data_IF_915188565345
#
_entry.id   IF_915188565345
#
_cell.length_a   1.000
_cell.length_b   1.000
_cell.length_c   1.000
_cell.angle_alpha   90.00
_cell.angle_beta   90.00
_cell.angle_gamma   90.00
#
_symmetry.space_group_name_H-M   'P 1'
#
loop_
_entity.id
_entity.type
_entity.pdbx_description
1 polymer ?
#
# COMPACT_ATOMS: atom_id res chain seq x y z
N UNK A 1 2.14 -15.29 -7.05
CA UNK A 1 1.81 -16.44 -5.74
C UNK A 1 1.35 -17.58 -6.37
N UNK A 2 1.95 -18.40 -5.59
CA UNK A 2 2.17 -20.13 -5.78
C UNK A 2 1.39 -20.49 -4.70
N UNK A 3 0.24 -20.87 -4.53
CA UNK A 3 -0.74 -21.50 -3.55
C UNK A 3 -0.43 -20.38 -2.31
N UNK A 4 -0.10 -20.51 -1.41
CA UNK A 4 0.44 -20.08 0.05
C UNK A 4 1.55 -18.97 0.47
N UNK A 5 2.22 -18.94 -0.93
CA UNK A 5 3.59 -18.18 -1.17
C UNK A 5 4.28 -17.39 -1.92
N UNK A 6 4.28 -16.38 -1.27
CA UNK A 6 5.08 -15.34 -2.50
C UNK A 6 6.31 -15.02 -2.35
N UNK A 7 6.68 -14.79 -3.47
CA UNK A 7 7.82 -14.30 -3.89
C UNK A 7 8.38 -13.37 -4.36
N UNK A 8 9.45 -12.69 -4.46
CA UNK A 8 9.91 -11.73 -5.29
C UNK A 8 10.66 -12.07 -6.70
N UNK A 9 9.42 -12.55 -7.17
CA UNK A 9 9.88 -13.18 -8.86
C UNK A 9 9.91 -12.25 -9.54
N UNK A 10 9.74 -10.88 -9.28
CA UNK A 10 9.94 -9.43 -10.89
C UNK A 10 10.79 -8.61 -9.96
N UNK A 11 12.00 -9.18 -9.41
CA UNK A 11 13.08 -8.13 -9.55
C UNK A 11 13.76 -7.78 -11.08
N UNK A 12 13.08 -6.16 -10.90
CA UNK A 12 13.31 -4.88 -11.99
C UNK A 12 14.65 -4.90 -11.78
N UNK A 13 15.56 -4.80 -12.76
CA UNK A 13 17.07 -3.99 -12.54
C UNK A 13 16.71 -2.68 -12.00
N UNK A 14 15.93 -2.43 -12.33
CA UNK A 14 15.37 -0.74 -11.66
C UNK A 14 15.33 -0.37 -10.03
N UNK A 15 15.01 -1.74 -9.58
CA UNK A 15 14.79 -1.38 -8.34
C UNK A 15 16.11 -1.22 -7.23
N UNK A 16 17.16 -1.88 -8.15
CA UNK A 16 18.61 -1.99 -7.80
C UNK A 16 18.96 -0.46 -8.10
N UNK A 17 18.56 0.57 -8.61
CA UNK A 17 18.95 1.69 -8.96
C UNK A 17 17.81 2.72 -8.40
N UNK A 18 16.80 3.09 -8.45
CA UNK A 18 15.75 3.32 -7.89
C UNK A 18 14.54 3.08 -7.04
N UNK A 19 14.71 2.60 -5.85
CA UNK A 19 13.71 2.13 -5.59
C UNK A 19 12.56 3.10 -5.23
N UNK A 20 12.73 3.80 -4.88
CA UNK A 20 11.42 4.62 -4.87
C UNK A 20 10.95 5.10 -5.85
N UNK A 21 11.14 5.24 -7.08
CA UNK A 21 10.77 5.56 -8.27
C UNK A 21 9.76 3.96 -9.00
N UNK A 22 10.05 2.90 -8.52
CA UNK A 22 9.66 1.64 -8.31
C UNK A 22 8.54 1.60 -7.62
N UNK A 23 8.45 1.48 -6.35
CA UNK A 23 7.62 2.14 -5.41
C UNK A 23 6.33 2.76 -5.74
N UNK A 24 6.56 4.07 -6.61
CA UNK A 24 5.85 5.54 -6.83
C UNK A 24 4.71 4.31 -8.25
N UNK A 25 5.84 3.82 -9.08
CA UNK A 25 5.22 3.04 -10.07
C UNK A 25 3.83 2.07 -9.78
N UNK A 26 4.27 1.42 -9.35
CA UNK A 26 3.35 -0.06 -8.32
C UNK A 26 2.26 1.06 -8.00
N UNK A 27 2.39 1.86 -6.89
CA UNK A 27 1.65 2.43 -6.66
C UNK A 27 0.15 3.02 -6.96
N UNK A 28 0.80 3.92 -8.14
CA UNK A 28 0.26 4.43 -9.59
C UNK A 28 -0.55 3.27 -10.21
N UNK A 29 -0.08 2.38 -10.46
CA UNK A 29 -0.77 0.84 -10.81
C UNK A 29 -1.55 0.58 -10.50
N UNK A 30 -2.07 0.19 -9.09
CA UNK A 30 -2.92 -0.34 -8.29
C UNK A 30 -3.67 0.67 -7.96
N UNK A 31 -3.68 2.00 -7.86
CA UNK A 31 -4.38 2.89 -7.72
C UNK A 31 -5.28 3.03 -9.32
N UNK A 32 -4.52 3.41 -10.18
CA UNK A 32 -5.24 3.31 -11.65
C UNK A 32 -6.26 2.07 -12.27
N UNK A 33 -5.96 1.23 -11.55
CA UNK A 33 -6.50 -0.13 -11.20
C UNK A 33 -7.96 -0.11 -10.53
N UNK A 34 -7.49 0.08 -9.43
CA UNK A 34 -8.65 0.32 -8.65
C UNK A 34 -9.94 1.57 -8.80
N UNK A 35 -9.37 2.33 -9.74
CA UNK A 35 -10.18 3.37 -10.51
C UNK A 35 -11.23 2.48 -11.26
N UNK A 36 -10.85 1.54 -11.90
CA UNK A 36 -11.10 0.67 -13.23
C UNK A 36 -12.11 -0.38 -12.79
N UNK A 37 -11.36 -0.66 -11.59
CA UNK A 37 -12.21 -2.11 -10.68
C UNK A 37 -12.63 -1.65 -9.15
N UNK A 38 -13.96 -0.93 -9.03
CA UNK A 38 -14.05 -0.25 -7.69
C UNK A 38 -14.29 -1.31 -6.83
N UNK A 39 -14.54 -0.92 -5.50
CA UNK A 39 -14.31 -2.08 -4.70
C UNK A 39 -16.17 -2.63 -4.53
N UNK A 40 -16.80 -3.74 -4.22
CA UNK A 40 -17.79 -3.96 -3.77
C UNK A 40 -18.10 -3.10 -2.90
N UNK A 41 -19.36 -2.82 -3.11
CA UNK A 41 -20.31 -1.89 -1.98
C UNK A 41 -20.51 -2.15 -0.37
N UNK A 42 -20.12 -3.35 -0.34
CA UNK A 42 -19.61 -3.99 1.13
C UNK A 42 -18.52 -3.83 1.72
N UNK A 43 -17.80 -3.35 1.21
CA UNK A 43 -16.52 -2.58 1.61
C UNK A 43 -16.18 -1.12 2.17
N UNK A 44 -15.61 -0.86 3.00
CA UNK A 44 -15.23 0.67 3.54
C UNK A 44 -14.91 1.37 2.27
N UNK A 45 -15.25 2.74 2.06
CA UNK A 45 -15.19 3.28 0.90
C UNK A 45 -13.19 3.91 0.80
N UNK A 46 -12.83 3.85 1.92
CA UNK A 46 -11.33 3.91 1.85
C UNK A 46 -10.52 2.54 2.00
N UNK A 47 -10.99 1.54 2.04
CA UNK A 47 -10.16 0.56 2.35
C UNK A 47 -9.44 0.02 1.05
N UNK A 48 -9.68 0.41 -0.10
CA UNK A 48 -8.62 0.00 -1.50
C UNK A 48 -7.93 1.26 -1.22
N UNK A 49 -8.07 2.49 -1.02
CA UNK A 49 -7.29 3.61 -1.15
C UNK A 49 -6.15 3.29 0.06
N UNK A 50 -6.44 2.98 1.52
CA UNK A 50 -5.30 2.23 2.32
C UNK A 50 -4.86 1.27 2.31
N UNK A 51 -4.70 -0.33 1.23
CA UNK A 51 -3.85 -1.03 0.94
C UNK A 51 -3.04 -0.84 -0.20
N UNK A 52 -4.10 0.01 -1.19
CA UNK A 52 -3.11 0.74 -2.27
C UNK A 52 -1.71 1.59 -1.35
N UNK A 53 -2.17 2.09 -0.68
CA UNK A 53 -0.60 3.24 0.01
C UNK A 53 -0.12 2.06 1.01
N UNK A 54 -0.57 0.80 1.71
CA UNK A 54 0.10 0.23 1.91
C UNK A 54 1.24 -1.03 1.38
N UNK A 55 0.92 -1.09 0.28
CA UNK A 55 1.91 -1.44 -0.75
C UNK A 55 3.11 -1.24 -0.94
N UNK A 56 3.80 -0.44 -0.65
CA UNK A 56 5.26 -0.05 -0.47
C UNK A 56 6.07 -0.60 0.61
N UNK A 57 5.52 -0.70 1.45
CA UNK A 57 6.10 -1.26 2.56
C UNK A 57 6.25 -3.25 2.20
N UNK A 58 4.86 -3.47 1.57
CA UNK A 58 4.78 -4.87 1.75
C UNK A 58 6.03 -5.50 0.64
N UNK A 59 5.66 -4.87 -0.61
CA UNK A 59 6.84 -4.86 -1.82
C UNK A 59 8.34 -4.76 -1.06
N UNK A 60 8.67 -3.80 -0.67
CA UNK A 60 10.02 -3.33 0.34
C UNK A 60 10.45 -4.65 1.22
N UNK A 61 9.61 -5.23 2.10
CA UNK A 61 9.97 -6.13 2.79
C UNK A 61 10.04 -7.58 1.96
N UNK A 62 9.08 -7.73 1.00
CA UNK A 62 9.25 -8.43 -0.09
C UNK A 62 10.88 -8.83 -0.37
N UNK A 63 10.80 -7.75 -1.05
CA UNK A 63 12.25 -7.66 -1.93
C UNK A 63 13.47 -7.84 -0.44
N UNK A 64 13.71 -7.56 0.58
CA UNK A 64 14.60 -7.87 1.53
C UNK A 64 14.82 -8.59 1.87
N UNK A 65 13.55 -10.10 2.27
CA UNK A 65 13.64 -11.08 2.34
C UNK A 65 13.99 -12.16 1.61
N UNK A 66 14.37 -11.59 0.32
CA UNK A 66 14.89 -12.52 -0.53
C UNK A 66 14.88 -14.11 -0.98
N UNK A 67 13.92 -14.39 -0.51
CA UNK A 67 13.30 -15.91 0.02
C UNK A 67 11.78 -15.94 -0.15
N UNK A 68 11.25 -17.16 0.04
CA UNK A 68 9.57 -17.22 0.07
C UNK A 68 8.86 -16.62 1.36
N UNK A 69 8.23 -16.00 1.49
CA UNK A 69 7.38 -15.51 2.45
C UNK A 69 5.93 -15.76 2.46
N UNK A 70 5.71 -16.62 3.40
CA UNK A 70 4.08 -17.30 3.59
C UNK A 70 3.12 -16.30 3.39
N UNK A 71 1.91 -16.14 2.67
CA UNK A 71 0.80 -15.22 2.38
C UNK A 71 0.10 -14.44 3.67
N UNK A 72 0.26 -15.72 4.95
CA UNK A 72 -0.60 -14.99 5.67
C UNK A 72 0.13 -14.05 6.28
N UNK A 73 1.60 -14.11 6.52
CA UNK A 73 2.31 -12.98 6.72
C UNK A 73 2.35 -12.09 6.08
N UNK A 74 2.27 -11.61 5.37
CA UNK A 74 1.97 -10.77 4.34
C UNK A 74 0.88 -9.93 4.81
N UNK A 75 -0.39 -10.56 4.46
CA UNK A 75 -1.62 -10.35 5.00
C UNK A 75 -1.83 -9.67 6.73
N UNK A 76 -0.83 -10.15 7.71
CA UNK A 76 -0.56 -9.69 8.72
C UNK A 76 0.27 -8.76 8.89
N UNK A 77 0.75 -7.92 8.00
CA UNK A 77 1.82 -6.92 7.83
C UNK A 77 1.13 -6.24 7.22
N UNK A 78 0.50 -6.01 6.27
CA UNK A 78 -0.71 -5.28 5.61
C UNK A 78 -1.84 -4.99 6.59
N UNK A 79 -2.77 -5.92 7.46
CA UNK A 79 -3.35 -5.37 8.36
C UNK A 79 -3.24 -3.95 9.56
N UNK A 80 -1.78 -4.41 10.22
CA UNK A 80 -0.92 -3.79 11.02
C UNK A 80 -0.57 -2.28 9.92
N UNK A 81 0.14 -2.03 8.88
CA UNK A 81 0.40 -1.22 8.31
C UNK A 81 -1.41 -0.36 8.05
N UNK A 82 -2.79 -0.88 7.46
CA UNK A 82 -3.35 -0.17 7.78
C UNK A 82 -3.94 0.17 8.94
N UNK A 83 -4.13 -0.69 10.39
CA UNK A 83 -4.21 0.08 11.00
C UNK A 83 -3.62 0.86 11.64
N UNK A 84 -1.92 1.65 11.78
CA UNK A 84 -1.41 2.24 11.76
C UNK A 84 -1.86 3.81 10.57
N UNK A 85 -2.11 3.41 9.53
CA UNK A 85 -2.22 4.73 8.73
C UNK A 85 -3.88 5.40 9.25
N UNK A 86 -4.56 4.25 9.84
CA UNK A 86 -6.02 4.76 10.04
C UNK A 86 -5.63 5.94 11.70
N UNK A 87 -5.00 5.70 12.67
CA UNK A 87 -4.35 5.90 14.00
C UNK A 87 -3.73 7.35 13.17
N UNK A 88 -2.97 7.18 12.28
CA UNK A 88 -1.83 8.36 12.16
C UNK A 88 -2.86 9.61 11.44
N UNK A 89 -4.04 9.14 10.87
CA UNK A 89 -5.01 9.75 9.68
C UNK A 89 -6.06 10.51 10.91
N UNK A 90 -6.66 9.58 12.40
CA UNK A 90 -7.43 10.39 13.33
C UNK A 90 -6.22 11.24 14.14
N UNK A 91 -4.50 11.39 14.25
CA UNK A 91 -4.14 12.06 14.65
C UNK A 91 -3.93 13.27 14.05
N UNK A 92 -4.47 13.90 12.78
CA UNK A 92 -4.92 14.80 12.10
C UNK A 92 -5.31 15.93 12.56
N UNK A 93 -4.83 16.66 13.17
CA UNK A 93 -5.75 17.99 13.88
C UNK A 93 -6.83 18.64 12.96
N UNK A 94 -7.85 18.78 12.89
CA UNK A 94 -8.56 19.67 11.61
C UNK A 94 -8.30 21.30 11.82
N UNK A 95 -7.85 21.79 11.05
CA UNK A 95 -7.35 23.02 10.82
C UNK A 95 -8.98 23.67 10.19
N UNK A 96 -9.55 24.59 11.12
CA UNK A 96 -10.61 25.49 10.25
C UNK A 96 -9.84 26.29 9.28
N UNK A 97 -10.62 26.23 8.33
CA UNK A 97 -10.34 27.33 7.03
C UNK A 97 -10.23 28.58 7.57
N UNK A 98 -9.38 29.14 7.43
CA UNK A 98 -8.96 30.48 7.97
C UNK A 98 -9.96 31.76 7.60
N UNK A 99 -11.03 32.12 8.17
CA UNK A 99 -12.37 32.72 7.54
C UNK A 99 -11.52 34.07 6.81
N UNK A 100 -12.22 34.62 6.17
CA UNK A 100 -11.80 35.53 5.03
C UNK A 100 -11.95 36.83 5.75
N UNK A 101 -10.29 37.23 6.29
CA UNK A 101 -9.93 38.52 6.20
C UNK A 101 -10.94 39.34 5.71
N UNK A 102 -11.60 40.37 6.39
CA UNK A 102 -11.93 41.56 6.16
C UNK A 102 -11.32 42.87 6.27
#
# INVERSE_FOLDING_TARGET
VHGDIARPGWRLRVWDRDDTAVLRGWVALFDAWSLVHPAPDTLEPAAVAEVVEAVPQLLSFLQLMAGPVPTAQLLDLLDQRVRELRTERCEIPYVPPAGPHR
#
